data_IF_078532599695
#
_entry.id   IF_078532599695
#
_cell.length_a   1.000
_cell.length_b   1.000
_cell.length_c   1.000
_cell.angle_alpha   90.00
_cell.angle_beta   90.00
_cell.angle_gamma   90.00
#
_symmetry.space_group_name_H-M   'P 1'
#
loop_
_entity.id
_entity.type
_entity.pdbx_description
1 polymer ?
#
# COMPACT_ATOMS: atom_id res chain seq x y z
N UNK A 1 -27.73 6.60 -6.46
CA UNK A 1 -26.94 7.54 -5.05
C UNK A 1 -25.94 9.08 -6.12
N UNK A 2 -25.88 10.44 -5.44
CA UNK A 2 -25.05 10.92 -6.31
C UNK A 2 -24.09 10.89 -6.25
N UNK A 3 -22.95 9.50 -5.87
CA UNK A 3 -21.35 8.95 -5.92
C UNK A 3 -21.62 7.73 -6.16
N UNK A 4 -20.19 7.65 -6.23
CA UNK A 4 -19.89 6.22 -6.51
C UNK A 4 -19.36 5.11 -5.33
N UNK A 5 -19.27 3.94 -5.11
CA UNK A 5 -18.33 3.43 -3.75
C UNK A 5 -16.85 3.57 -3.79
N UNK A 6 -16.34 3.52 -5.05
CA UNK A 6 -14.91 3.76 -4.90
C UNK A 6 -14.05 4.93 -5.88
N UNK A 7 -13.51 5.49 -5.52
CA UNK A 7 -12.36 6.70 -6.57
C UNK A 7 -11.54 6.03 -7.14
N UNK A 8 -11.52 6.33 -8.62
CA UNK A 8 -10.81 5.61 -9.25
C UNK A 8 -9.57 4.77 -9.42
N UNK A 9 -9.82 3.57 -9.28
CA UNK A 9 -8.97 2.72 -9.27
C UNK A 9 -7.98 2.88 -10.55
N UNK A 10 -7.42 4.30 -10.04
CA UNK A 10 -6.33 4.64 -11.52
C UNK A 10 -5.21 3.47 -11.87
N UNK A 11 -4.71 3.34 -12.97
CA UNK A 11 -3.68 2.26 -13.57
C UNK A 11 -2.48 3.01 -14.01
N UNK A 12 -2.37 5.15 -13.63
CA UNK A 12 -1.29 5.42 -14.24
C UNK A 12 -0.32 5.19 -13.20
N UNK A 13 1.38 5.06 -13.13
CA UNK A 13 2.13 5.26 -12.49
C UNK A 13 2.52 6.04 -11.48
N UNK A 14 1.43 7.14 -11.08
CA UNK A 14 0.58 7.67 -9.83
C UNK A 14 0.21 6.96 -8.74
N UNK A 15 -0.82 5.84 -9.30
CA UNK A 15 -1.51 5.09 -8.49
C UNK A 15 -1.65 4.00 -8.65
N UNK A 16 -1.16 2.77 -9.73
CA UNK A 16 -1.02 1.85 -10.19
C UNK A 16 -0.61 1.02 -8.80
N UNK A 17 0.21 1.17 -8.15
CA UNK A 17 1.01 0.87 -6.76
C UNK A 17 -0.12 0.16 -5.65
N UNK A 18 -1.10 1.14 -5.56
CA UNK A 18 -2.38 0.46 -4.71
C UNK A 18 -2.72 -0.43 -5.39
N UNK A 19 -3.02 -1.04 -6.33
CA UNK A 19 -3.70 -2.29 -7.35
C UNK A 19 -2.90 -3.44 -7.13
N UNK A 20 -1.45 -3.32 -7.77
CA UNK A 20 -0.11 -3.77 -8.17
C UNK A 20 0.63 -4.17 -7.25
N UNK A 21 0.48 -3.66 -6.02
CA UNK A 21 1.19 -3.96 -5.07
C UNK A 21 0.70 -4.21 -3.77
N UNK A 22 -0.30 -3.34 -3.38
CA UNK A 22 -1.06 -3.37 -1.94
C UNK A 22 -2.26 -4.15 -1.97
N UNK A 23 -3.17 -4.47 -3.47
CA UNK A 23 -4.36 -4.77 -3.10
C UNK A 23 -3.69 -6.68 -3.25
N UNK A 24 -2.69 -6.41 -4.33
CA UNK A 24 -2.16 -7.81 -4.68
C UNK A 24 -1.34 -8.84 -3.58
N UNK A 25 -1.16 -7.99 -2.57
CA UNK A 25 -0.70 -8.36 -1.10
C UNK A 25 -1.34 -9.29 -0.59
N UNK A 26 -2.67 -9.10 -0.78
CA UNK A 26 -4.04 -10.16 0.24
C UNK A 26 -4.05 -11.49 -0.47
N UNK A 27 -3.98 -11.55 -1.68
CA UNK A 27 -3.49 -13.15 -1.99
C UNK A 27 -2.83 -13.53 -1.40
N UNK A 28 -1.42 -12.92 -1.78
CA UNK A 28 -0.16 -13.50 -1.62
C UNK A 28 0.31 -13.78 0.14
N UNK A 29 -0.44 -12.62 0.89
CA UNK A 29 -0.63 -12.80 2.45
C UNK A 29 -1.01 -14.18 3.24
N UNK A 30 -2.15 -14.31 2.14
CA UNK A 30 -3.08 -15.44 2.55
C UNK A 30 -2.32 -16.77 2.40
N UNK A 31 -2.32 -16.97 0.80
CA UNK A 31 -1.42 -17.98 0.43
C UNK A 31 -0.27 -18.44 1.57
N UNK A 32 0.67 -17.45 1.95
CA UNK A 32 1.65 -17.54 2.57
C UNK A 32 1.19 -18.04 4.42
N UNK A 33 -0.07 -17.07 4.73
CA UNK A 33 -0.58 -18.29 6.08
C UNK A 33 -0.87 -19.84 5.31
N UNK A 34 -1.30 -19.74 4.55
CA UNK A 34 -2.61 -21.48 4.16
C UNK A 34 -1.06 -22.31 4.26
N UNK A 35 0.32 -21.66 3.67
CA UNK A 35 1.23 -22.66 3.55
C UNK A 35 2.26 -23.04 4.86
N UNK A 36 1.97 -22.22 5.66
CA UNK A 36 2.76 -21.64 6.81
C UNK A 36 4.45 -21.25 6.42
N UNK A 37 4.40 -20.22 5.55
CA UNK A 37 5.72 -19.91 4.64
C UNK A 37 5.93 -18.77 4.74
N UNK A 38 7.02 -18.01 4.82
CA UNK A 38 7.04 -16.42 4.29
C UNK A 38 7.75 -15.67 3.26
N UNK A 39 7.67 -16.77 2.11
CA UNK A 39 8.76 -16.39 1.23
C UNK A 39 8.40 -17.99 0.43
N UNK A 40 8.28 -17.35 -1.02
CA UNK A 40 7.86 -18.71 -1.89
C UNK A 40 8.89 -18.40 -3.83
N UNK A 41 9.53 -19.39 -4.02
CA UNK A 41 10.03 -19.23 -5.82
C UNK A 41 8.84 -19.13 -6.63
N UNK A 42 7.86 -19.80 -6.04
CA UNK A 42 6.48 -20.07 -7.03
C UNK A 42 5.55 -20.21 -6.16
N UNK A 43 4.39 -18.69 -6.31
CA UNK A 43 3.27 -18.57 -6.25
C UNK A 43 1.85 -19.56 -7.10
N UNK A 44 1.31 -20.06 -6.28
CA UNK A 44 0.10 -20.81 -6.94
C UNK A 44 -1.32 -20.18 -7.14
N UNK A 45 -1.49 -18.66 -6.78
CA UNK A 45 -2.34 -18.14 -6.80
C UNK A 45 -3.51 -19.26 -6.62
N UNK A 46 -3.75 -19.34 -5.28
CA UNK A 46 -4.63 -20.18 -4.53
C UNK A 46 -5.92 -18.58 -4.46
N UNK A 47 -5.61 -17.80 -4.14
CA UNK A 47 -6.68 -16.63 -3.69
C UNK A 47 -6.88 -15.71 -5.03
N UNK A 48 -6.38 -15.88 -6.26
CA UNK A 48 -6.67 -15.25 -7.75
C UNK A 48 -7.95 -15.07 -7.56
N UNK A 49 -9.04 -15.94 -7.78
CA UNK A 49 -10.79 -15.57 -7.72
C UNK A 49 -11.10 -14.68 -6.58
N UNK A 50 -10.33 -14.74 -5.92
CA UNK A 50 -11.06 -13.82 -4.20
C UNK A 50 -10.21 -12.28 -4.96
N UNK A 51 -8.82 -12.38 -5.45
CA UNK A 51 -8.67 -11.25 -5.93
C UNK A 51 -9.13 -10.61 -7.15
N UNK A 52 -9.87 -11.84 -7.87
CA UNK A 52 -10.81 -11.00 -9.26
C UNK A 52 -11.80 -10.29 -8.85
N UNK A 53 -12.95 -11.38 -7.20
CA UNK A 53 -14.34 -10.45 -6.70
C UNK A 53 -13.62 -9.22 -6.73
N UNK A 54 -12.64 -8.74 -5.48
CA UNK A 54 -12.42 -7.57 -5.13
C UNK A 54 -11.96 -6.42 -6.13
N UNK A 55 -11.36 -6.92 -7.12
CA UNK A 55 -10.91 -6.15 -8.48
C UNK A 55 -12.18 -5.75 -9.13
N UNK A 56 -12.66 -6.51 -9.19
CA UNK A 56 -14.05 -6.28 -9.89
C UNK A 56 -14.97 -5.53 -9.19
N UNK A 57 -14.90 -5.16 -7.92
CA UNK A 57 -15.76 -4.63 -7.29
C UNK A 57 -15.45 -3.24 -6.87
N UNK A 58 -13.94 -2.81 -6.55
CA UNK A 58 -12.85 -1.75 -7.27
C UNK A 58 -13.70 -0.98 -8.84
N UNK A 59 -13.51 -1.93 -9.44
CA UNK A 59 -13.86 -1.39 -11.09
C UNK A 59 -14.79 -1.10 -11.38
N UNK A 60 -15.77 -2.15 -11.17
CA UNK A 60 -17.20 -1.56 -11.44
C UNK A 60 -17.98 -0.87 -10.92
N UNK A 61 -17.43 0.06 -10.01
CA UNK A 61 -18.42 0.93 -8.79
C UNK A 61 -17.23 1.96 -8.41
N UNK A 62 -16.73 2.38 -9.25
CA UNK A 62 -15.51 3.66 -9.46
C UNK A 62 -16.46 5.13 -9.78
N UNK A 63 -15.83 5.61 -10.13
CA UNK A 63 -16.03 7.43 -10.34
C UNK A 63 -16.07 7.09 -12.04
N UNK A 64 -15.28 6.21 -12.27
CA UNK A 64 -14.98 6.28 -14.06
C UNK A 64 -15.45 4.85 -14.64
N UNK A 65 -15.36 5.16 -15.66
CA UNK A 65 -15.70 3.46 -16.57
C UNK A 65 -14.18 2.78 -16.04
N UNK A 66 -14.63 1.12 -16.44
CA UNK A 66 -13.06 0.54 -16.02
C UNK A 66 -12.14 0.52 -17.12
N UNK A 67 -12.66 0.87 -18.55
CA UNK A 67 -11.77 1.36 -19.57
C UNK A 67 -10.95 2.58 -19.50
N UNK A 68 -11.30 3.23 -18.78
CA UNK A 68 -10.56 4.86 -18.16
C UNK A 68 -9.45 4.41 -17.25
N UNK A 69 -9.34 3.39 -17.03
CA UNK A 69 -8.40 3.57 -15.84
C UNK A 69 -7.11 3.44 -15.67
N UNK A 70 -6.42 3.17 -17.19
CA UNK A 70 -5.43 3.66 -17.52
C UNK A 70 -5.03 5.16 -17.85
N UNK A 71 -5.59 6.43 -18.04
CA UNK A 71 -5.07 7.41 -17.42
C UNK A 71 -5.49 8.43 -16.28
N UNK A 72 -6.11 7.32 -15.31
CA UNK A 72 -6.58 7.99 -14.06
C UNK A 72 -5.55 7.65 -13.32
N UNK A 73 -5.42 8.75 -12.51
CA UNK A 73 -3.99 9.51 -11.82
C UNK A 73 -4.55 9.16 -10.27
N UNK A 74 -3.36 9.29 -8.87
CA UNK A 74 -3.81 9.64 -7.82
C UNK A 74 -4.42 10.82 -7.46
N UNK A 75 -4.12 11.93 -8.43
CA UNK A 75 -4.56 13.17 -7.87
C UNK A 75 -6.51 13.57 -8.39
N UNK A 76 -6.17 12.36 -9.37
CA UNK A 76 -7.95 11.78 -9.49
C UNK A 76 -8.40 11.49 -8.56
N UNK A 77 -7.88 10.13 -7.60
CA UNK A 77 -8.60 9.43 -7.18
C UNK A 77 -8.82 10.44 -5.77
N UNK A 78 -7.46 11.37 -5.38
CA UNK A 78 -7.65 11.86 -3.72
C UNK A 78 -9.26 12.97 -4.48
N UNK A 79 -8.89 13.64 -5.25
CA UNK A 79 -9.87 14.74 -5.45
C UNK A 79 -11.55 14.57 -5.38
N UNK A 80 -11.34 12.92 -6.41
CA UNK A 80 -12.85 12.26 -6.04
C UNK A 80 -13.17 12.24 -4.89
N UNK A 81 -12.59 11.68 -3.71
CA UNK A 81 -12.64 11.27 -2.45
C UNK A 81 -12.85 12.79 -1.66
N UNK A 82 -11.86 14.00 -1.88
CA UNK A 82 -12.32 15.58 -0.99
C UNK A 82 -13.50 15.41 -0.97
N UNK A 83 -13.84 15.30 -2.50
CA UNK A 83 -14.99 16.35 -3.65
C UNK A 83 -16.11 15.55 -2.73
N UNK A 84 -16.02 14.23 -1.97
CA UNK A 84 -17.51 13.44 -1.99
C UNK A 84 -17.88 13.09 -3.36
N UNK A 85 -17.16 12.53 -4.19
CA UNK A 85 -17.64 11.75 -5.20
C UNK A 85 -17.69 9.83 -5.11
N UNK A 86 -16.53 9.99 -4.36
CA UNK A 86 -16.96 8.61 -3.78
C UNK A 86 -16.88 8.61 -2.46
N UNK A 87 -16.82 6.99 -1.11
CA UNK A 87 -17.34 6.80 -0.03
C UNK A 87 -15.71 6.30 0.17
N UNK A 88 -15.65 5.41 -0.74
CA UNK A 88 -14.09 4.55 -0.61
C UNK A 88 -12.84 4.88 -1.26
N UNK A 89 -12.02 5.44 -1.01
CA UNK A 89 -10.65 5.16 -1.28
C UNK A 89 -9.36 4.57 -0.49
N UNK A 90 -9.16 3.38 -1.47
CA UNK A 90 -7.22 2.83 -1.33
C UNK A 90 -6.48 3.45 -1.20
N UNK A 91 -6.50 3.87 0.14
CA UNK A 91 -4.83 4.33 0.37
C UNK A 91 -4.07 4.48 1.87
N UNK A 92 -3.59 4.49 2.45
CA UNK A 92 -2.83 4.14 3.51
C UNK A 92 -2.62 5.66 4.24
N UNK A 93 -2.22 5.61 5.49
CA UNK A 93 -1.97 6.99 6.79
C UNK A 93 -1.08 8.07 6.31
N UNK A 94 -0.20 7.57 5.42
CA UNK A 94 0.25 8.91 4.51
C UNK A 94 -0.45 9.51 3.64
N UNK A 95 -1.41 9.53 3.22
CA UNK A 95 -2.73 10.34 2.04
C UNK A 95 -2.88 11.34 3.40
N UNK A 96 -2.99 11.59 4.46
CA UNK A 96 -3.76 12.00 5.30
C UNK A 96 -3.84 13.52 5.37
N UNK A 97 -2.57 14.45 5.27
CA UNK A 97 -2.27 15.50 4.53
C UNK A 97 -2.82 16.14 3.10
N UNK A 98 -3.29 14.82 2.53
CA UNK A 98 -4.25 15.46 1.47
C UNK A 98 -5.83 15.24 1.44
N UNK A 99 -6.23 14.51 2.87
CA UNK A 99 -7.48 14.35 3.13
C UNK A 99 -7.68 15.38 3.88
N UNK A 100 -7.12 15.25 4.62
CA UNK A 100 -7.47 16.25 6.04
C UNK A 100 -8.62 17.39 6.41
N UNK A 101 -9.06 18.04 4.75
CA UNK A 101 -10.19 18.71 4.61
C UNK A 101 -11.19 18.23 4.48
N UNK A 102 -11.26 16.96 4.61
CA UNK A 102 -12.87 16.33 4.80
C UNK A 102 -13.25 16.31 6.08
N UNK A 103 -12.26 16.51 7.57
CA UNK A 103 -12.57 16.48 8.64
C UNK A 103 -12.42 15.38 9.19
N UNK A 104 -11.87 15.44 10.37
CA UNK A 104 -11.33 13.70 11.40
C UNK A 104 -12.90 12.93 11.54
N UNK A 105 -13.76 13.55 11.77
CA UNK A 105 -15.13 13.15 11.97
C UNK A 105 -15.65 12.53 11.15
N UNK A 106 -15.28 12.86 9.94
CA UNK A 106 -15.90 12.59 8.22
C UNK A 106 -14.77 10.96 7.87
N UNK A 107 -13.71 10.73 8.44
CA UNK A 107 -12.79 9.89 7.82
C UNK A 107 -12.75 8.45 8.76
N UNK A 108 -12.48 7.43 8.19
CA UNK A 108 -12.73 6.03 8.62
C UNK A 108 -12.00 5.36 7.95
N UNK A 109 -11.32 4.21 8.50
CA UNK A 109 -10.33 3.50 7.70
C UNK A 109 -11.18 2.10 7.94
N UNK A 110 -11.38 1.20 7.18
CA UNK A 110 -11.83 -0.24 6.97
C UNK A 110 -10.90 -1.09 6.66
N UNK A 111 -10.90 -2.15 7.13
CA UNK A 111 -9.86 -3.37 6.46
C UNK A 111 -10.19 -3.80 4.64
N UNK A 112 -9.27 -4.22 3.72
CA UNK A 112 -9.47 -4.68 2.46
C UNK A 112 -9.86 -5.93 2.64
N UNK A 113 -11.17 -6.63 2.63
CA UNK A 113 -11.62 -7.81 2.62
C UNK A 113 -11.76 -8.82 1.51
N UNK A 114 -11.06 -9.92 1.32
CA UNK A 114 -11.41 -10.35 -0.30
C UNK A 114 -11.78 -11.55 -0.10
N UNK A 115 -12.65 -12.16 0.80
CA UNK A 115 -13.58 -13.62 0.97
C UNK A 115 -13.39 -14.56 1.11
N UNK A 116 -11.65 -14.41 2.06
CA UNK A 116 -11.25 -15.73 2.44
C UNK A 116 -11.68 -16.22 3.93
N UNK A 117 -11.21 -17.57 3.93
CA UNK A 117 -11.56 -17.68 5.81
C UNK A 117 -10.56 -16.62 6.93
N UNK A 118 -11.38 -16.66 8.09
CA UNK A 118 -10.58 -16.00 9.07
C UNK A 118 -10.25 -14.43 9.00
N UNK A 119 -10.52 -13.83 7.52
CA UNK A 119 -10.93 -12.00 7.64
C UNK A 119 -11.74 -11.47 8.62
N UNK A 120 -12.85 -12.17 8.96
CA UNK A 120 -13.46 -11.38 10.38
C UNK A 120 -12.16 -10.77 11.35
N UNK A 121 -11.00 -11.66 11.69
CA UNK A 121 -10.33 -11.22 12.94
C UNK A 121 -9.40 -10.33 12.10
N UNK A 122 -9.47 -9.90 10.91
CA UNK A 122 -7.73 -9.41 9.85
C UNK A 122 -8.16 -7.84 10.37
N UNK A 123 -7.07 -6.82 10.79
CA UNK A 123 -6.67 -5.70 10.88
C UNK A 123 -6.34 -4.98 9.64
N UNK A 124 -5.54 -4.16 9.38
CA UNK A 124 -5.73 -3.06 8.58
C UNK A 124 -4.04 -4.19 8.00
N UNK A 125 -4.04 -3.80 6.33
CA UNK A 125 -2.40 -4.23 6.00
C UNK A 125 -1.79 -3.23 6.87
N UNK A 126 -0.50 -4.10 7.06
CA UNK A 126 0.18 -2.97 7.77
C UNK A 126 2.01 -3.67 7.81
N UNK A 127 2.80 -2.57 7.39
CA UNK A 127 4.42 -3.12 7.34
C UNK A 127 5.51 -1.82 7.18
N UNK A 128 6.35 -2.19 6.91
CA UNK A 128 7.69 -1.26 6.49
C UNK A 128 8.12 -1.30 4.71
N UNK A 129 7.63 -0.73 3.82
CA UNK A 129 8.16 -0.62 3.03
C UNK A 129 9.42 0.18 2.67
N UNK A 130 9.60 1.34 3.31
CA UNK A 130 10.58 2.14 3.36
C UNK A 130 11.97 1.62 4.43
N UNK A 131 13.31 2.03 3.72
CA UNK A 131 14.21 1.37 4.93
C UNK A 131 15.21 2.62 4.29
N UNK A 132 16.03 3.36 5.56
CA UNK A 132 17.47 4.16 5.20
C UNK A 132 18.69 2.83 5.17
N UNK A 133 19.33 2.52 3.98
CA UNK A 133 20.33 1.72 3.66
C UNK A 133 21.56 3.34 3.77
N UNK A 134 22.63 2.10 4.25
CA UNK A 134 23.82 3.12 4.29
C UNK A 134 24.74 2.42 3.27
N UNK A 135 25.16 3.24 2.21
CA UNK A 135 26.20 2.70 0.97
C UNK A 135 27.63 2.33 1.07
N UNK A 136 27.45 0.71 1.65
CA UNK A 136 29.26 0.34 2.00
C UNK A 136 30.39 0.52 1.19
N UNK A 137 30.33 1.41 0.00
CA UNK A 137 31.36 1.60 -0.83
C UNK A 137 31.67 3.23 -0.63
N UNK A 138 30.58 3.80 0.26
CA UNK A 138 31.10 5.45 1.00
C UNK A 138 32.52 5.17 1.55
N UNK A 139 33.24 6.42 1.62
CA UNK A 139 34.32 6.36 2.84
C UNK A 139 34.21 6.23 3.78
N UNK A 140 34.65 5.78 4.56
CA UNK A 140 34.48 5.47 5.91
C UNK A 140 33.97 6.50 7.15
N UNK A 141 34.42 7.83 6.94
CA UNK A 141 34.28 8.85 7.08
C UNK A 141 32.72 9.02 7.10
N UNK A 142 32.10 9.27 5.85
CA UNK A 142 30.69 9.41 5.52
C UNK A 142 29.75 8.21 5.56
N UNK A 143 29.73 6.93 5.79
CA UNK A 143 29.52 5.54 6.43
C UNK A 143 29.37 6.33 7.95
N UNK A 144 30.50 6.75 8.69
CA UNK A 144 30.40 6.83 10.25
C UNK A 144 29.64 8.10 10.28
N UNK A 145 29.46 9.03 9.68
CA UNK A 145 28.47 10.45 9.67
C UNK A 145 27.28 9.96 9.16
N UNK A 146 26.62 9.34 8.13
CA UNK A 146 25.82 8.68 7.95
C UNK A 146 24.70 7.89 9.04
N UNK A 147 25.56 6.85 9.68
CA UNK A 147 25.31 6.28 10.93
C UNK A 147 24.63 7.05 11.77
N UNK A 148 25.67 7.96 12.24
CA UNK A 148 25.67 9.45 13.13
C UNK A 148 24.39 10.18 12.80
N UNK A 149 24.24 10.62 11.68
CA UNK A 149 22.91 11.28 11.51
C UNK A 149 21.59 10.68 11.52
N UNK A 150 21.38 9.13 10.99
CA UNK A 150 20.79 8.09 11.07
C UNK A 150 20.04 8.09 12.39
N UNK A 151 21.10 7.72 13.73
CA UNK A 151 20.86 7.79 14.53
C UNK A 151 20.09 9.23 15.47
N UNK A 152 20.84 9.96 15.17
CA UNK A 152 20.31 11.62 15.92
C UNK A 152 18.98 11.77 15.30
N UNK A 153 18.38 11.55 14.11
CA UNK A 153 17.36 11.55 13.65
C UNK A 153 15.83 11.00 14.31
N UNK A 154 16.55 9.70 14.96
CA UNK A 154 15.53 8.52 15.96
C UNK A 154 15.82 8.79 17.35
N UNK A 155 17.04 9.89 17.41
CA UNK A 155 17.48 9.72 19.52
C UNK A 155 17.31 11.13 19.98
N UNK A 156 17.26 12.49 18.75
CA UNK A 156 17.37 13.51 19.14
C UNK A 156 16.05 13.96 19.25
N UNK A 157 15.67 14.75 20.28
CA UNK A 157 14.77 15.47 20.04
C UNK A 157 13.97 16.49 19.15
N UNK A 158 15.13 17.24 18.49
CA UNK A 158 15.11 17.89 17.28
C UNK A 158 14.81 16.52 15.92
N UNK A 159 15.44 15.34 15.70
CA UNK A 159 15.28 14.94 14.80
C UNK A 159 13.90 13.89 15.07
N UNK A 160 13.89 13.29 15.99
CA UNK A 160 12.29 12.80 16.45
C UNK A 160 11.03 13.51 16.12
N UNK A 161 11.14 14.96 16.51
CA UNK A 161 10.44 15.88 16.38
C UNK A 161 10.16 16.28 14.80
N UNK A 162 11.54 16.56 13.96
CA UNK A 162 11.33 16.30 12.84
C UNK A 162 10.61 15.14 11.70
N UNK A 163 11.05 14.15 12.32
CA UNK A 163 10.12 12.66 11.73
C UNK A 163 8.74 12.55 12.13
N UNK A 164 8.50 12.57 13.62
CA UNK A 164 6.94 12.34 13.67
C UNK A 164 6.40 13.35 14.16
N UNK A 165 6.52 14.75 14.49
CA UNK A 165 5.72 15.66 14.84
C UNK A 165 4.94 16.40 13.50
N UNK A 166 4.25 17.16 14.17
CA UNK A 166 3.12 17.86 13.39
C UNK A 166 3.12 19.09 13.17
N UNK A 167 2.49 20.34 13.15
CA UNK A 167 3.04 22.05 13.07
C UNK A 167 3.91 22.63 13.55
N UNK A 168 5.01 23.42 13.22
CA UNK A 168 5.89 23.78 13.55
C UNK A 168 6.76 22.99 14.71
N UNK A 169 6.95 21.77 14.41
CA UNK A 169 7.65 20.48 14.91
C UNK A 169 9.54 21.07 14.44
N UNK A 170 9.38 21.68 13.25
CA UNK A 170 11.28 21.74 12.91
C UNK A 170 11.20 23.48 13.21
N UNK A 171 12.48 23.34 13.28
CA UNK A 171 13.15 24.81 13.96
C UNK A 171 12.99 26.13 12.81
N UNK A 172 12.29 26.06 11.99
CA UNK A 172 12.36 26.30 10.55
C UNK A 172 10.36 27.12 11.30
N UNK A 173 9.89 26.95 11.98
CA UNK A 173 8.46 26.71 12.40
C UNK A 173 7.90 26.15 10.94
N UNK A 174 8.42 25.00 9.90
CA UNK A 174 7.28 24.19 9.73
C UNK A 174 6.89 22.48 10.48
N UNK A 175 5.82 22.19 10.14
CA UNK A 175 4.90 20.61 9.97
C UNK A 175 6.27 19.92 10.02
N UNK A 176 6.85 18.77 10.88
CA UNK A 176 7.16 17.38 10.47
C UNK A 176 6.84 16.79 9.49
N UNK A 177 7.67 15.72 9.55
CA UNK A 177 6.92 14.88 8.50
C UNK A 177 6.40 13.99 8.77
N UNK A 178 5.39 13.68 9.89
CA UNK A 178 4.45 12.87 10.49
C UNK A 178 4.65 11.22 10.11
N UNK A 179 5.63 11.08 9.95
CA UNK A 179 6.16 9.79 10.18
C UNK A 179 5.45 9.08 11.67
N UNK A 180 5.56 7.82 11.50
CA UNK A 180 5.30 6.67 12.62
C UNK A 180 6.99 5.89 12.79
N UNK A 181 7.55 6.11 13.45
CA UNK A 181 9.00 5.55 13.31
C UNK A 181 8.94 3.99 14.16
N UNK A 182 9.89 3.45 13.70
CA UNK A 182 9.70 1.81 14.46
C UNK A 182 10.51 2.01 15.37
N UNK A 183 11.29 3.01 16.15
CA UNK A 183 12.11 3.44 17.53
C UNK A 183 11.58 3.69 18.41
N UNK A 184 11.88 3.66 19.47
CA UNK A 184 11.78 3.49 21.07
C UNK A 184 11.08 5.01 21.39
N UNK A 185 11.89 6.06 20.47
CA UNK A 185 12.06 7.49 20.73
C UNK A 185 10.60 7.92 19.80
N UNK A 186 9.72 6.90 19.08
CA UNK A 186 8.10 7.67 18.69
C UNK A 186 7.49 7.96 19.55
N UNK A 187 7.05 9.39 18.78
CA UNK A 187 5.77 10.00 19.35
C UNK A 187 4.47 9.44 18.93
N UNK A 188 3.77 9.58 20.01
CA UNK A 188 1.97 9.64 19.45
C UNK A 188 1.71 10.49 18.28
N UNK A 189 1.02 9.67 17.30
CA UNK A 189 1.01 10.57 16.31
C UNK A 189 -0.37 11.14 16.49
N UNK A 190 -0.28 12.58 15.78
CA UNK A 190 -1.63 13.60 15.69
C UNK A 190 -1.99 13.05 14.13
N UNK A 191 -2.12 12.29 13.56
CA UNK A 191 -2.60 11.70 12.63
C UNK A 191 -3.89 10.76 12.69
N UNK A 192 -4.96 11.09 12.37
CA UNK A 192 -6.34 10.13 12.65
C UNK A 192 -5.97 8.73 12.26
N UNK A 193 -5.68 8.50 11.23
CA UNK A 193 -5.57 7.53 9.86
C UNK A 193 -4.67 6.44 11.27
N UNK A 194 -3.25 6.71 11.36
CA UNK A 194 -2.36 6.13 12.64
C UNK A 194 -3.53 5.66 13.82
N UNK A 195 -4.12 6.32 14.40
CA UNK A 195 -4.69 6.10 15.49
C UNK A 195 -5.72 5.46 14.91
N UNK A 196 -6.95 5.63 14.46
CA UNK A 196 -7.47 4.25 13.86
C UNK A 196 -7.82 2.71 13.54
N UNK A 197 -6.06 3.00 12.93
CA UNK A 197 -5.64 1.66 12.37
C UNK A 197 -4.68 1.36 13.71
N UNK A 198 -4.22 1.51 14.35
CA UNK A 198 -3.80 1.41 15.78
C UNK A 198 -4.98 0.65 17.07
N UNK A 199 -6.71 1.65 16.99
CA UNK A 199 -7.71 0.86 17.55
C UNK A 199 -7.91 -0.58 16.97
N UNK A 200 -8.32 -0.40 14.95
CA UNK A 200 -9.22 -1.63 14.56
C UNK A 200 -7.99 -2.58 15.02
N UNK A 201 -6.87 -2.40 15.23
CA UNK A 201 -5.46 -3.67 14.97
C UNK A 201 -5.06 -3.53 16.90
N UNK A 202 -5.85 -3.21 17.63
CA UNK A 202 -5.63 -3.86 19.36
C UNK A 202 -6.59 -4.74 19.70
N UNK A 203 -7.65 -5.54 18.33
CA UNK A 203 -8.28 -6.00 18.89
C UNK A 203 -8.27 -7.45 17.76
N UNK A 204 -7.44 -6.95 16.53
CA UNK A 204 -7.42 -7.89 14.98
C UNK A 204 -6.05 -8.08 14.93
N UNK A 205 -5.74 -9.34 14.09
CA UNK A 205 -4.57 -9.24 13.25
C UNK A 205 -4.18 -8.30 11.97
N UNK A 206 -3.11 -7.64 12.04
CA UNK A 206 -2.86 -6.78 10.83
C UNK A 206 -2.67 -7.69 9.84
N UNK A 207 -2.91 -7.72 8.49
CA UNK A 207 -2.05 -8.21 7.29
C UNK A 207 -0.96 -7.58 7.23
N UNK A 208 0.38 -8.73 7.13
CA UNK A 208 1.90 -7.87 6.82
C UNK A 208 1.62 -7.86 5.22
N UNK A 209 2.51 -6.52 5.30
CA UNK A 209 3.02 -6.70 3.80
C UNK A 209 4.41 -7.60 3.25
N UNK A 210 3.88 -8.26 2.51
CA UNK A 210 4.50 -9.29 1.74
C UNK A 210 5.76 -8.52 0.62
N UNK A 211 5.79 -7.25 0.85
CA UNK A 211 6.40 -6.35 -0.75
C UNK A 211 7.64 -7.11 -0.73
N UNK A 212 8.48 -7.29 0.40
CA UNK A 212 9.83 -7.84 0.22
C UNK A 212 10.58 -8.73 -0.04
N UNK A 213 8.81 -9.86 -0.44
CA UNK A 213 8.88 -11.37 -1.16
C UNK A 213 8.74 -11.54 -2.62
N UNK A 214 7.96 -10.32 -2.67
CA UNK A 214 7.42 -10.15 -4.34
C UNK A 214 9.09 -10.12 -5.08
N UNK A 215 8.83 -10.91 -6.16
CA UNK A 215 10.19 -11.13 -6.88
C UNK A 215 10.93 -9.91 -7.41
N UNK A 216 10.27 -9.11 -8.28
CA UNK A 216 10.61 -7.92 -8.44
C UNK A 216 9.61 -6.82 -9.39
N UNK A 217 10.44 -5.50 -9.25
CA UNK A 217 9.43 -4.35 -9.89
C UNK A 217 8.50 -4.89 -11.20
N UNK A 218 9.63 -5.36 -11.86
CA UNK A 218 9.29 -6.36 -13.54
C UNK A 218 7.79 -7.16 -13.09
N UNK A 219 8.05 -7.66 -12.53
CA UNK A 219 6.79 -8.63 -11.86
C UNK A 219 5.44 -7.88 -11.49
N UNK A 220 5.81 -6.54 -10.80
CA UNK A 220 4.31 -5.61 -10.62
C UNK A 220 3.72 -5.28 -11.35
N UNK A 221 5.16 -4.61 -12.76
CA UNK A 221 4.71 -3.97 -13.67
C UNK A 221 3.87 -4.52 -14.78
N UNK A 222 3.81 -6.14 -14.80
CA UNK A 222 3.32 -7.15 -15.45
C UNK A 222 1.79 -7.48 -15.26
N UNK A 223 1.98 -7.51 -13.36
CA UNK A 223 0.28 -7.41 -12.91
C UNK A 223 -0.55 -6.55 -12.94
N UNK A 224 0.09 -5.00 -13.04
CA UNK A 224 -0.71 -4.07 -13.10
C UNK A 224 -1.13 -3.59 -15.15
N UNK A 225 -0.14 -4.40 -15.75
CA UNK A 225 -0.38 -4.42 -17.29
C UNK A 225 -1.75 -5.27 -17.61
N UNK A 226 -1.36 -6.51 -17.03
CA UNK A 226 -2.43 -7.25 -17.14
C UNK A 226 -3.67 -7.49 -16.54
N UNK A 227 -4.15 -6.51 -15.35
CA UNK A 227 -5.22 -6.17 -14.66
C UNK A 227 -5.73 -4.62 -15.39
N UNK A 228 -4.89 -3.97 -16.00
CA UNK A 228 -5.51 -2.89 -17.21
C UNK A 228 -6.15 -3.27 -18.07
N UNK A 229 -5.60 -4.08 -18.79
CA UNK A 229 -5.94 -5.17 -20.03
C UNK A 229 -7.35 -5.86 -19.44
N UNK A 230 -7.33 -6.41 -18.28
CA UNK A 230 -8.89 -7.20 -17.91
C UNK A 230 -9.87 -5.89 -17.45
N UNK A 231 -9.72 -5.03 -16.78
CA UNK A 231 -9.88 -3.75 -16.47
C UNK A 231 -10.86 -2.99 -18.20
N UNK A 232 -10.45 -2.95 -19.49
CA UNK A 232 -10.75 -2.61 -20.59
C UNK A 232 -11.62 -3.49 -21.28
N UNK A 233 -11.14 -4.96 -20.71
CA UNK A 233 -12.32 -6.05 -21.14
C UNK A 233 -12.78 -7.21 -20.66
N UNK A 234 -13.43 -6.85 -19.52
CA UNK A 234 -13.87 -8.22 -18.36
C UNK A 234 -14.50 -9.43 -19.23
N UNK A 235 -13.54 -10.43 -19.00
CA UNK A 235 -13.64 -11.77 -19.71
C UNK A 235 -12.78 -12.85 -19.01
N UNK A 236 -13.26 -14.04 -18.97
CA UNK A 236 -12.13 -14.83 -18.38
C UNK A 236 -10.90 -15.42 -19.31
N UNK A 237 -10.73 -14.97 -20.77
CA UNK A 237 -9.29 -14.81 -21.64
C UNK A 237 -8.56 -13.79 -20.89
N UNK A 238 -9.04 -12.54 -20.66
CA UNK A 238 -8.20 -11.66 -19.88
C UNK A 238 -7.84 -12.01 -18.58
N UNK A 239 -9.12 -12.47 -17.71
CA UNK A 239 -8.73 -13.01 -16.82
C UNK A 239 -6.99 -13.80 -16.16
N UNK A 240 -7.52 -14.73 -17.42
CA UNK A 240 -6.14 -15.76 -17.27
C UNK A 240 -5.05 -14.97 -17.70
N UNK A 241 -5.17 -14.15 -18.56
CA UNK A 241 -3.74 -12.95 -18.54
C UNK A 241 -3.24 -12.90 -17.23
N UNK A 242 -4.32 -12.37 -16.44
CA UNK A 242 -4.02 -11.85 -14.85
C UNK A 242 -3.11 -13.02 -14.24
N UNK A 243 -3.71 -14.10 -14.11
CA UNK A 243 -3.32 -15.12 -13.73
C UNK A 243 -2.09 -15.71 -14.05
N UNK A 244 -1.68 -15.66 -15.45
CA UNK A 244 -0.12 -15.53 -15.54
C UNK A 244 0.63 -15.22 -15.45
N UNK A 245 0.36 -13.65 -15.53
CA UNK A 245 1.23 -12.27 -14.75
C UNK A 245 1.64 -12.74 -13.83
N UNK A 246 0.50 -13.21 -12.83
CA UNK A 246 0.68 -13.46 -11.36
C UNK A 246 1.62 -14.49 -11.11
N UNK A 247 1.10 -15.61 -11.44
CA UNK A 247 1.38 -17.01 -10.93
C UNK A 247 3.00 -17.04 -12.57
N UNK A 248 2.90 -17.32 -13.54
CA UNK A 248 4.31 -17.34 -14.04
C UNK A 248 5.14 -16.76 -14.32
N UNK A 249 5.17 -15.39 -14.13
CA UNK A 249 5.71 -14.23 -14.15
C UNK A 249 6.67 -14.44 -12.58
N UNK A 250 5.50 -14.72 -11.68
CA UNK A 250 6.54 -14.76 -9.83
C UNK A 250 7.23 -15.56 -10.64
N UNK A 251 7.22 -17.03 -10.75
CA UNK A 251 8.45 -17.75 -11.19
C UNK A 251 9.22 -17.64 -11.88
N UNK A 252 9.11 -16.65 -13.04
CA UNK A 252 10.05 -16.33 -14.01
C UNK A 252 11.42 -15.49 -13.17
N UNK A 253 10.78 -13.95 -12.40
CA UNK A 253 11.43 -12.48 -11.95
C UNK A 253 11.73 -13.12 -10.65
N UNK A 254 11.68 -14.29 -9.88
CA UNK A 254 12.32 -15.07 -9.10
C UNK A 254 13.51 -16.15 -9.30
N UNK A 255 13.20 -16.45 -10.44
CA UNK A 255 14.55 -17.19 -11.22
C UNK A 255 15.73 -16.36 -11.60
N UNK A 256 15.18 -14.87 -12.46
CA UNK A 256 16.16 -13.99 -12.59
C UNK A 256 16.32 -13.08 -11.53
N UNK A 257 16.26 -12.82 -10.50
CA UNK A 257 16.55 -11.87 -9.33
C UNK A 257 17.72 -12.97 -8.50
N UNK A 258 17.90 -14.61 -8.69
CA UNK A 258 18.61 -14.85 -8.19
C UNK A 258 20.55 -15.27 -9.35
N UNK A 259 20.34 -15.11 -10.49
CA UNK A 259 21.22 -14.85 -11.49
C UNK A 259 22.16 -14.03 -11.05
#
# INVERSE_FOLDING_TARGET
>A
LGFSAFGSAGMDGSSDWRFKTHLANLPIYYEYQADGIDTTDAIKGTYLDNYRQIWDLYINNATCDPTQLSTKTADDATAEFVTGQCVFYQNGTWEYANVAEVGDENLALVPIYIGVDGEENQGICTGSENYWCVNKNASEEDIQATLDFINWCVTSETGVNAMCGSEGAMPSGKAGMGFVIPFEANLESTNVLNNLADEINADKTPVKWCFSTMPSEEWKNGVGSALTTYAADQSDGTWDGVVTAFVDGWATEAAASKA
#
